data_IF_560499446444
#
_entry.id   IF_560499446444
#
_cell.length_a   1.000
_cell.length_b   1.000
_cell.length_c   1.000
_cell.angle_alpha   90.00
_cell.angle_beta   90.00
_cell.angle_gamma   90.00
#
_symmetry.space_group_name_H-M   'P 1'
#
loop_
_entity.id
_entity.type
_entity.pdbx_description
1 polymer ?
#
# COMPACT_ATOMS: atom_id res chain seq x y z
N UNK A 1 6.24 78.18 31.20
CA UNK A 1 5.19 78.25 30.75
C UNK A 1 4.40 77.79 29.76
N UNK A 2 3.34 77.23 29.23
CA UNK A 2 2.84 76.85 28.38
C UNK A 2 2.59 77.40 26.94
N UNK A 3 2.56 76.27 26.19
CA UNK A 3 1.20 76.67 25.15
C UNK A 3 1.71 77.51 23.51
N UNK A 4 2.29 76.17 22.91
CA UNK A 4 1.31 76.29 21.42
C UNK A 4 1.43 75.03 20.70
N UNK A 5 -0.17 74.98 20.20
CA UNK A 5 -0.58 73.21 19.55
C UNK A 5 -0.21 73.31 18.19
N UNK A 6 -0.50 72.29 17.07
CA UNK A 6 0.46 71.60 16.09
C UNK A 6 -0.79 71.85 14.70
N UNK A 7 0.23 71.27 14.10
CA UNK A 7 -0.81 71.35 12.26
C UNK A 7 0.09 70.56 11.33
N UNK A 8 -0.23 69.42 11.15
CA UNK A 8 -0.19 68.43 10.52
C UNK A 8 0.29 69.40 8.72
N UNK A 9 1.31 68.30 7.96
CA UNK A 9 0.98 67.94 6.92
C UNK A 9 1.23 66.67 6.36
N UNK A 10 0.52 66.15 5.55
CA UNK A 10 0.02 65.11 4.71
C UNK A 10 1.58 64.65 3.62
N UNK A 11 2.08 63.53 3.43
CA UNK A 11 2.52 63.22 2.80
C UNK A 11 2.51 62.03 1.55
N UNK A 12 2.38 62.19 0.81
CA UNK A 12 1.70 61.10 -0.36
C UNK A 12 2.43 60.10 -0.98
N UNK A 13 2.20 58.86 -1.04
CA UNK A 13 3.01 58.15 -1.65
C UNK A 13 2.91 57.97 -3.07
N UNK A 14 4.44 57.64 -3.36
CA UNK A 14 4.84 57.04 -4.89
C UNK A 14 5.54 55.74 -4.89
N UNK A 15 5.24 54.99 -5.67
CA UNK A 15 5.49 53.64 -5.85
C UNK A 15 7.15 53.37 -6.42
N UNK A 16 8.11 52.60 -5.76
CA UNK A 16 9.11 52.19 -6.52
C UNK A 16 8.96 50.79 -6.87
N UNK A 17 9.02 50.48 -7.92
CA UNK A 17 8.95 48.83 -9.05
C UNK A 17 10.47 48.81 -8.65
N UNK A 18 10.42 47.14 -7.51
CA UNK A 18 11.45 46.48 -7.50
C UNK A 18 11.14 45.40 -8.37
N UNK A 19 11.85 44.60 -9.63
CA UNK A 19 11.69 43.22 -10.10
C UNK A 19 11.63 42.01 -8.93
N UNK A 20 10.71 41.21 -9.59
CA UNK A 20 10.33 39.84 -9.07
C UNK A 20 12.12 39.39 -8.91
N UNK A 21 12.65 38.64 -7.84
CA UNK A 21 13.37 37.84 -7.51
C UNK A 21 12.91 36.57 -7.47
N UNK A 22 13.66 35.63 -8.82
CA UNK A 22 13.59 34.59 -9.29
C UNK A 22 13.46 33.26 -7.74
N UNK A 23 12.64 33.05 -7.40
CA UNK A 23 12.49 31.82 -6.39
C UNK A 23 13.29 31.04 -6.93
N UNK A 24 14.13 30.50 -5.93
CA UNK A 24 15.20 29.03 -6.62
C UNK A 24 14.30 28.36 -6.28
N UNK A 25 13.94 27.29 -6.88
CA UNK A 25 13.05 25.64 -6.38
C UNK A 25 14.37 24.98 -5.57
N UNK A 26 13.69 24.24 -4.71
CA UNK A 26 14.56 23.57 -3.60
C UNK A 26 14.95 22.55 -4.74
N UNK A 27 16.20 22.42 -4.56
CA UNK A 27 17.33 20.95 -5.24
C UNK A 27 17.47 20.37 -3.67
N UNK A 28 17.00 18.89 -3.72
CA UNK A 28 17.01 18.10 -3.16
C UNK A 28 18.54 16.94 -3.14
N UNK A 29 19.58 17.24 -2.54
CA UNK A 29 20.54 15.89 -2.85
C UNK A 29 20.07 14.59 -1.82
N UNK A 30 19.76 13.35 -2.28
CA UNK A 30 18.82 12.51 -1.75
C UNK A 30 20.13 12.17 -0.81
N UNK A 31 20.85 12.18 0.29
CA UNK A 31 21.74 11.44 1.24
C UNK A 31 20.76 10.55 2.26
N UNK A 32 19.36 10.20 2.16
CA UNK A 32 18.64 9.49 3.14
C UNK A 32 18.35 8.53 2.71
N UNK A 33 18.30 6.92 3.73
CA UNK A 33 17.42 6.03 3.42
C UNK A 33 15.81 6.69 4.51
N UNK A 34 15.77 7.61 4.51
CA UNK A 34 14.92 8.26 5.08
C UNK A 34 13.97 8.98 3.82
N UNK A 35 12.36 8.27 3.46
CA UNK A 35 11.71 8.92 2.60
C UNK A 35 11.66 10.45 2.73
N UNK A 36 11.22 10.98 1.60
CA UNK A 36 11.30 12.47 0.96
C UNK A 36 9.64 13.06 0.88
N UNK A 37 9.88 13.86 1.84
CA UNK A 37 8.54 15.04 1.74
C UNK A 37 8.23 15.55 0.47
N UNK A 38 6.76 15.03 -0.32
CA UNK A 38 6.83 15.44 -1.07
C UNK A 38 4.78 15.43 -1.47
N UNK A 39 4.37 16.29 -0.19
CA UNK A 39 3.12 16.48 -0.25
C UNK A 39 2.61 17.53 -1.33
N UNK A 40 1.53 17.41 -1.92
CA UNK A 40 0.97 18.72 -2.65
C UNK A 40 -0.05 19.33 -2.20
N UNK A 41 -0.21 19.40 -0.86
CA UNK A 41 -1.01 20.15 -0.36
C UNK A 41 -0.92 21.38 -0.04
N UNK A 42 -1.07 22.71 -0.70
CA UNK A 42 -0.53 23.88 0.09
C UNK A 42 -1.77 24.52 0.40
N UNK A 43 -2.05 24.69 1.96
CA UNK A 43 -3.31 24.81 2.89
C UNK A 43 -3.56 23.88 3.93
N UNK A 44 -4.08 24.75 4.55
CA UNK A 44 -4.60 23.96 6.04
C UNK A 44 -5.53 22.73 5.49
N UNK A 45 -6.30 22.16 6.97
CA UNK A 45 -6.68 20.64 6.93
C UNK A 45 -7.70 20.33 5.72
N UNK A 46 -8.56 21.38 4.97
CA UNK A 46 -9.56 21.35 4.41
C UNK A 46 -9.38 21.36 2.80
N UNK A 47 -8.30 21.42 2.43
CA UNK A 47 -8.28 21.94 1.09
C UNK A 47 -8.10 20.51 0.44
N UNK A 48 -8.85 20.25 -0.88
CA UNK A 48 -8.36 19.34 -1.57
C UNK A 48 -6.75 19.66 -2.18
N UNK A 49 -6.32 18.17 -2.80
CA UNK A 49 -4.86 18.21 -3.26
C UNK A 49 -4.97 19.48 -4.14
N UNK A 50 -4.06 20.18 -3.60
CA UNK A 50 -3.38 21.33 -4.96
C UNK A 50 -3.03 21.20 -6.01
N UNK A 51 -3.15 21.97 -6.74
CA UNK A 51 -2.46 21.92 -8.20
C UNK A 51 -0.78 21.42 -8.27
N UNK A 52 -0.28 20.31 -9.36
CA UNK A 52 0.95 20.23 -8.97
C UNK A 52 2.09 21.47 -9.35
N UNK A 53 2.75 21.77 -8.54
CA UNK A 53 3.95 22.61 -9.20
C UNK A 53 4.30 22.67 -10.68
N UNK A 54 4.49 23.74 -11.13
CA UNK A 54 5.07 23.77 -12.53
C UNK A 54 6.09 23.00 -12.65
N UNK A 55 5.58 21.87 -13.60
CA UNK A 55 6.61 20.84 -13.99
C UNK A 55 6.89 19.46 -13.53
N UNK A 56 6.37 19.61 -12.44
CA UNK A 56 6.09 18.60 -11.58
C UNK A 56 4.85 17.53 -11.91
N UNK A 57 5.32 16.32 -11.31
CA UNK A 57 4.06 15.66 -11.70
C UNK A 57 3.64 15.01 -10.72
N UNK A 58 1.98 14.81 -10.70
CA UNK A 58 1.59 14.35 -9.50
C UNK A 58 0.38 13.03 -9.40
N UNK A 59 0.25 12.37 -8.15
CA UNK A 59 -0.32 11.28 -8.24
C UNK A 59 -1.02 11.20 -6.45
N UNK A 60 -2.41 11.12 -7.12
CA UNK A 60 -3.14 11.26 -6.16
C UNK A 60 -4.15 10.01 -5.56
N UNK A 61 -4.95 10.01 -4.85
CA UNK A 61 -5.74 8.89 -4.31
C UNK A 61 -6.42 8.64 -3.38
N UNK A 62 -6.98 7.75 -2.21
CA UNK A 62 -7.67 7.82 -1.06
C UNK A 62 -6.77 6.17 -0.79
N UNK A 63 -6.83 6.57 0.52
CA UNK A 63 -6.64 5.22 1.61
C UNK A 63 -7.49 4.97 2.41
N UNK A 64 -8.04 3.84 2.43
CA UNK A 64 -9.58 3.07 2.81
C UNK A 64 -9.55 1.60 3.78
N UNK A 65 -10.11 1.45 4.70
CA UNK A 65 -10.29 0.06 5.29
C UNK A 65 -11.29 0.00 4.45
N UNK A 66 -10.88 -1.44 3.91
CA UNK A 66 -12.26 -2.00 3.16
C UNK A 66 -12.47 -1.01 2.15
N UNK A 67 -12.88 -1.55 0.60
CA UNK A 67 -13.66 -1.16 -0.19
C UNK A 67 -12.45 -0.99 -1.38
N UNK A 68 -12.51 -0.92 -2.38
CA UNK A 68 -11.74 -0.72 -4.43
C UNK A 68 -12.57 0.71 -4.81
N UNK A 69 -13.33 1.21 -4.37
CA UNK A 69 -13.77 2.66 -4.93
C UNK A 69 -15.02 3.30 -3.52
N UNK A 70 -15.07 4.78 -4.08
CA UNK A 70 -15.89 6.04 -3.67
C UNK A 70 -17.37 5.07 -3.21
N UNK A 71 -17.89 4.60 -1.93
CA UNK A 71 -19.55 4.11 -1.80
C UNK A 71 -19.72 2.84 -1.60
N UNK A 72 -18.55 2.07 -1.36
CA UNK A 72 -18.42 0.90 -1.07
C UNK A 72 -18.24 -0.42 -0.10
N UNK A 73 -19.31 1.15 0.60
CA UNK A 73 -19.07 1.03 2.24
C UNK A 73 -17.96 1.03 3.57
N UNK A 74 -16.22 0.69 2.73
CA UNK A 74 -15.25 1.22 3.43
C UNK A 74 -14.94 2.68 4.13
N UNK A 75 -14.60 2.64 5.06
CA UNK A 75 -14.26 3.68 6.08
C UNK A 75 -12.86 4.38 5.93
N UNK A 76 -12.67 5.60 5.78
CA UNK A 76 -11.17 6.54 5.18
C UNK A 76 -10.56 5.97 6.86
N UNK A 77 -9.05 5.81 6.19
CA UNK A 77 -7.82 5.76 6.96
C UNK A 77 -8.01 6.98 7.80
N UNK A 78 -7.31 7.65 8.97
CA UNK A 78 -7.07 8.40 9.95
C UNK A 78 -6.50 9.53 9.48
N UNK A 79 -6.90 10.55 9.47
CA UNK A 79 -5.77 12.04 9.14
C UNK A 79 -4.36 11.82 9.06
N UNK A 80 -3.67 12.52 8.62
CA UNK A 80 -1.98 12.11 9.20
C UNK A 80 -1.38 10.87 8.62
N UNK A 81 -1.92 9.75 8.36
CA UNK A 81 -1.55 8.51 8.13
C UNK A 81 -0.52 8.77 6.88
N UNK A 82 0.51 8.10 7.22
CA UNK A 82 2.11 8.08 5.79
C UNK A 82 1.79 7.27 4.81
N UNK A 83 1.72 7.78 3.89
CA UNK A 83 1.23 7.32 2.46
C UNK A 83 3.00 7.63 1.82
N UNK A 84 3.45 5.99 1.46
CA UNK A 84 4.79 5.76 0.44
C UNK A 84 4.48 5.78 -0.97
N UNK A 85 5.54 6.59 -1.50
CA UNK A 85 5.10 6.04 -3.11
C UNK A 85 6.97 6.00 -3.46
N UNK A 86 6.80 5.04 -4.81
CA UNK A 86 8.18 4.49 -5.56
C UNK A 86 8.25 4.50 -6.65
N UNK A 87 8.67 5.14 -7.98
CA UNK A 87 8.40 4.67 -9.02
C UNK A 87 9.63 4.72 -9.77
N UNK A 88 9.41 3.39 -11.52
CA UNK A 88 10.01 3.26 -11.74
C UNK A 88 10.11 3.23 -13.38
N UNK A 89 11.32 4.25 -13.48
CA UNK A 89 11.13 4.88 -14.95
C UNK A 89 11.70 3.83 -16.14
N UNK A 90 10.90 4.15 -16.96
CA UNK A 90 10.88 3.36 -18.38
C UNK A 90 12.59 2.71 -18.83
N UNK A 91 13.28 3.87 -18.50
CA UNK A 91 14.61 4.33 -18.41
C UNK A 91 15.46 3.43 -17.48
N UNK A 92 15.17 2.23 -16.65
CA UNK A 92 15.41 1.92 -15.33
C UNK A 92 16.28 2.76 -14.35
N UNK A 93 15.42 4.02 -14.12
CA UNK A 93 15.77 4.74 -13.22
C UNK A 93 14.56 4.35 -12.09
N UNK A 94 15.02 3.87 -10.90
CA UNK A 94 14.07 4.16 -9.60
C UNK A 94 14.48 4.74 -8.81
N UNK A 95 13.21 5.19 -8.17
CA UNK A 95 13.19 7.11 -7.38
C UNK A 95 13.38 6.36 -6.44
N UNK A 96 13.97 7.55 -4.73
CA UNK A 96 13.99 7.58 -3.71
C UNK A 96 12.36 7.06 -3.45
N UNK A 97 12.03 6.59 -2.42
CA UNK A 97 10.85 7.11 -1.40
C UNK A 97 10.46 8.47 -1.52
N UNK A 98 9.43 8.73 -1.93
CA UNK A 98 8.61 9.54 -1.17
C UNK A 98 7.49 9.30 -0.36
N UNK A 99 7.04 10.41 0.46
CA UNK A 99 6.17 10.15 1.60
C UNK A 99 5.17 11.73 1.35
N UNK A 100 3.85 11.09 1.39
CA UNK A 100 3.17 12.07 2.50
C UNK A 100 2.12 11.62 3.14
N UNK A 101 1.34 12.65 3.43
CA UNK A 101 0.20 11.96 4.46
C UNK A 101 -1.36 12.11 3.93
N UNK A 102 -2.31 11.33 4.63
CA UNK A 102 -3.60 11.20 4.29
C UNK A 102 -4.27 12.76 5.10
N UNK A 103 -5.40 13.25 4.18
CA UNK A 103 -6.31 14.26 4.23
C UNK A 103 -7.37 14.26 4.01
N UNK A 104 -8.01 15.34 5.02
CA UNK A 104 -9.57 15.35 5.01
C UNK A 104 -9.93 14.25 5.72
N UNK A 105 -11.45 13.74 5.87
CA UNK A 105 -12.14 12.39 6.72
C UNK A 105 -12.27 11.40 5.42
N UNK A 106 -11.85 11.60 4.11
CA UNK A 106 -12.36 10.90 3.16
C UNK A 106 -10.91 9.96 2.66
N UNK A 107 -9.37 10.19 3.81
CA UNK A 107 -8.58 9.32 3.62
C UNK A 107 -8.20 9.57 1.80
N UNK A 108 -7.87 10.89 2.01
CA UNK A 108 -7.43 11.93 0.30
C UNK A 108 -5.37 11.83 0.79
N UNK A 109 -4.89 11.55 -0.22
CA UNK A 109 -3.51 11.97 -0.07
C UNK A 109 -2.96 12.42 -2.10
N UNK A 110 -1.83 12.67 -1.74
CA UNK A 110 -1.36 13.49 -2.90
C UNK A 110 -0.15 13.76 -2.74
N UNK A 111 0.70 13.37 -4.01
CA UNK A 111 2.28 13.50 -3.88
C UNK A 111 2.15 14.51 -5.21
N UNK A 112 3.38 15.58 -5.01
CA UNK A 112 3.92 16.91 -5.90
C UNK A 112 5.17 16.29 -6.04
N UNK A 113 6.01 15.44 -7.27
CA UNK A 113 6.81 14.49 -7.44
C UNK A 113 7.92 15.36 -8.50
N UNK A 114 8.82 15.75 -7.85
CA UNK A 114 9.61 16.99 -8.44
C UNK A 114 10.36 15.95 -9.29
N UNK A 115 12.01 16.64 -10.06
CA UNK A 115 12.46 16.33 -10.89
C UNK A 115 13.68 15.42 -10.06
N UNK A 116 13.99 14.06 -9.90
CA UNK A 116 14.64 13.44 -9.52
C UNK A 116 16.48 13.53 -10.65
N UNK A 117 17.08 13.09 -9.58
CA UNK A 117 18.36 13.55 -10.27
C UNK A 117 19.44 12.11 -9.94
N UNK A 118 19.91 11.25 -10.73
CA UNK A 118 20.84 10.12 -10.59
C UNK A 118 22.42 10.86 -10.00
N UNK A 119 23.04 10.10 -9.55
CA UNK A 119 24.28 10.11 -9.29
C UNK A 119 25.54 11.36 -10.41
N UNK A 120 24.96 10.97 -11.42
CA UNK A 120 25.69 11.71 -12.85
C UNK A 120 24.72 13.11 -13.20
N UNK A 121 23.84 13.41 -12.19
CA UNK A 121 23.16 14.48 -12.05
C UNK A 121 21.95 14.61 -13.01
N UNK A 122 21.84 13.59 -14.05
CA UNK A 122 20.76 13.30 -15.36
C UNK A 122 19.40 13.28 -14.43
N UNK A 123 18.90 14.38 -15.03
CA UNK A 123 17.47 14.57 -14.43
C UNK A 123 16.03 13.11 -15.06
N UNK A 124 15.51 12.87 -13.57
CA UNK A 124 14.39 11.73 -14.68
C UNK A 124 13.27 12.25 -13.75
N UNK A 125 11.90 12.22 -15.09
CA UNK A 125 10.44 12.88 -14.26
C UNK A 125 9.94 11.70 -14.53
N UNK A 126 8.73 11.35 -13.43
CA UNK A 126 7.58 10.50 -13.47
C UNK A 126 7.02 11.01 -14.68
N UNK A 127 6.90 10.09 -15.49
CA UNK A 127 5.66 10.09 -16.75
C UNK A 127 5.04 8.40 -16.93
N UNK A 128 3.75 8.32 -16.81
CA UNK A 128 2.93 7.18 -16.50
C UNK A 128 2.78 7.09 -18.10
N UNK A 129 2.70 8.04 -19.24
CA UNK A 129 2.25 8.10 -20.66
C UNK A 129 3.48 7.86 -21.46
N UNK A 130 4.66 7.55 -20.63
CA UNK A 130 5.95 6.97 -21.42
C UNK A 130 6.27 5.50 -20.60
N UNK A 131 5.10 4.73 -19.82
CA UNK A 131 5.39 3.43 -19.82
C UNK A 131 6.14 3.23 -18.42
N UNK A 132 6.40 4.79 -17.25
CA UNK A 132 6.44 4.58 -16.16
C UNK A 132 5.50 3.74 -15.07
N UNK A 133 6.58 2.95 -13.80
CA UNK A 133 5.08 2.14 -13.14
C UNK A 133 5.57 2.97 -11.65
N UNK A 134 4.89 2.68 -10.99
CA UNK A 134 5.01 3.17 -9.51
C UNK A 134 4.34 2.20 -8.27
N UNK A 135 4.56 1.94 -7.46
CA UNK A 135 3.61 1.64 -6.58
C UNK A 135 3.86 2.78 -5.19
N UNK A 136 2.78 2.24 -4.48
CA UNK A 136 2.05 3.48 -3.46
C UNK A 136 1.65 2.38 -2.34
N UNK A 137 2.06 2.91 -1.03
CA UNK A 137 1.48 2.24 0.31
C UNK A 137 1.76 2.81 1.34
N UNK A 138 0.70 2.21 2.34
CA UNK A 138 0.82 2.61 3.84
C UNK A 138 1.65 1.61 4.51
N UNK A 139 2.62 2.06 5.48
CA UNK A 139 3.08 1.12 6.11
C UNK A 139 2.00 0.33 7.45
N UNK A 140 2.58 -0.83 7.71
CA UNK A 140 1.55 -1.43 9.14
C UNK A 140 1.54 -0.40 10.21
N UNK A 141 0.58 -0.43 10.28
CA UNK A 141 -0.01 0.26 12.03
C UNK A 141 -0.82 -0.42 13.01
N UNK A 142 -1.02 0.46 13.77
CA UNK A 142 -1.83 0.26 14.88
C UNK A 142 -2.98 1.15 14.80
N UNK A 143 -4.05 0.67 14.86
CA UNK A 143 -5.62 1.52 14.80
C UNK A 143 -6.09 2.11 16.14
N UNK A 144 -7.12 3.12 16.29
CA UNK A 144 -7.15 3.52 17.88
C UNK A 144 -7.97 2.60 18.52
N UNK A 145 -8.16 1.30 18.15
CA UNK A 145 -8.72 -0.24 18.34
C UNK A 145 -7.73 -0.99 19.05
N UNK A 146 -6.46 -0.71 18.79
CA UNK A 146 -5.36 -1.43 19.20
C UNK A 146 -5.38 -2.81 17.95
N UNK A 147 -5.75 -2.81 17.06
CA UNK A 147 -5.97 -3.25 15.69
C UNK A 147 -4.66 -3.00 15.26
N UNK A 148 -4.14 -4.30 14.19
CA UNK A 148 -3.11 -3.67 13.39
C UNK A 148 -3.97 -3.56 12.02
N UNK A 149 -3.24 -2.50 11.22
CA UNK A 149 -3.75 -2.48 9.90
C UNK A 149 -2.70 -2.90 8.51
N UNK A 150 -2.98 -3.54 7.74
CA UNK A 150 -1.87 -3.81 6.81
C UNK A 150 -2.53 -3.56 5.71
N UNK A 151 -1.45 -3.61 3.84
CA UNK A 151 -2.58 -2.94 2.97
C UNK A 151 -2.72 -4.33 2.82
N UNK A 152 -4.12 -4.18 1.50
CA UNK A 152 -4.50 -5.20 1.14
C UNK A 152 -4.59 -5.30 -0.10
N UNK A 153 -3.74 -6.00 -0.90
CA UNK A 153 -3.55 -6.30 -2.07
C UNK A 153 -2.06 -5.33 -2.12
N UNK A 154 -1.53 -5.70 -3.67
CA UNK A 154 -0.38 -5.03 -4.07
C UNK A 154 -0.46 -3.90 -4.02
N UNK A 155 0.94 -3.13 -3.37
CA UNK A 155 0.59 -1.83 -3.63
C UNK A 155 0.26 -1.26 -4.49
N UNK A 156 -0.60 -0.28 -4.29
CA UNK A 156 -1.66 -0.13 -5.89
C UNK A 156 -0.93 0.00 -7.12
N UNK A 157 -0.41 -0.88 -7.85
CA UNK A 157 0.65 -0.24 -9.32
C UNK A 157 -0.01 -0.04 -10.26
N UNK A 158 -0.12 1.30 -10.55
CA UNK A 158 -0.99 2.17 -12.26
C UNK A 158 -0.23 1.25 -12.86
N UNK A 159 -1.22 0.52 -14.36
CA UNK A 159 -0.75 0.52 -15.36
C UNK A 159 -1.92 0.85 -15.98
N UNK A 160 -2.18 2.12 -17.26
CA UNK A 160 -2.65 2.46 -17.85
C UNK A 160 -4.24 2.59 -17.44
N UNK A 161 -4.27 4.16 -18.45
CA UNK A 161 -5.78 5.04 -18.27
C UNK A 161 -5.78 6.40 -18.74
N UNK A 162 -4.69 6.78 -18.04
CA UNK A 162 -4.88 8.44 -18.08
C UNK A 162 -3.87 9.10 -19.00
N UNK A 163 -4.53 9.45 -20.01
CA UNK A 163 -3.84 10.53 -20.82
C UNK A 163 -3.49 12.14 -19.88
N UNK A 164 -1.77 12.24 -19.84
CA UNK A 164 -1.83 13.39 -18.53
C UNK A 164 -0.47 12.89 -18.23
N UNK A 165 -0.14 14.09 -17.45
CA UNK A 165 1.34 14.42 -16.22
C UNK A 165 0.57 13.50 -14.92
N UNK A 166 -0.70 13.20 -15.14
CA UNK A 166 -0.74 12.92 -13.48
C UNK A 166 -2.17 11.58 -13.56
N UNK A 167 -1.44 11.03 -12.58
CA UNK A 167 -2.56 10.07 -11.93
C UNK A 167 -3.68 10.07 -10.94
N UNK A 168 -4.62 9.99 -11.62
CA UNK A 168 -5.38 10.53 -10.19
C UNK A 168 -6.41 9.05 -9.57
N UNK A 169 -6.92 9.16 -8.20
CA UNK A 169 -8.49 8.14 -7.91
C UNK A 169 -7.42 6.66 -7.52
N UNK A 170 -6.61 6.78 -7.37
CA UNK A 170 -5.46 5.59 -7.20
C UNK A 170 -6.08 5.21 -5.59
N UNK A 171 -6.56 4.21 -5.04
CA UNK A 171 -6.85 3.34 -3.86
C UNK A 171 -6.38 2.71 -3.17
N UNK A 172 -6.13 2.89 -2.03
CA UNK A 172 -5.13 1.99 -1.19
C UNK A 172 -5.89 1.22 -0.13
N UNK A 173 -6.39 -0.08 -0.50
CA UNK A 173 -7.35 -0.51 0.69
C UNK A 173 -6.28 -1.21 1.28
N UNK A 174 -6.96 -1.47 2.91
CA UNK A 174 -6.37 -1.85 3.71
C UNK A 174 -7.23 -2.75 4.55
N UNK A 175 -6.55 -3.68 4.75
CA UNK A 175 -7.18 -4.75 5.89
C UNK A 175 -6.63 -4.42 7.27
N UNK A 176 -8.00 -4.41 8.07
CA UNK A 176 -7.68 -4.53 9.82
C UNK A 176 -7.57 -6.02 10.21
N UNK A 177 -6.83 -6.60 11.01
CA UNK A 177 -6.77 -7.86 11.21
C UNK A 177 -7.84 -7.58 12.89
N UNK A 178 -8.75 -8.59 12.82
CA UNK A 178 -9.93 -8.77 14.09
C UNK A 178 -8.50 -8.73 15.73
N UNK A 179 -9.20 -7.97 16.17
CA UNK A 179 -8.90 -8.33 18.21
C UNK A 179 -10.16 -9.83 18.02
N UNK A 180 -9.61 -10.39 19.84
CA UNK A 180 -10.15 -11.61 19.93
C UNK A 180 -11.47 -11.59 19.90
N UNK A 181 -12.14 -10.35 20.29
CA UNK A 181 -13.35 -9.63 20.58
C UNK A 181 -14.63 -10.41 19.58
N UNK A 182 -13.80 -10.38 18.26
CA UNK A 182 -14.56 -10.98 17.45
C UNK A 182 -15.11 -12.74 17.14
N UNK A 183 -14.61 -13.37 18.57
CA UNK A 183 -14.47 -14.69 18.36
C UNK A 183 -14.85 -15.36 19.74
N UNK A 184 -15.55 -16.51 19.70
CA UNK A 184 -15.30 -17.07 20.97
C UNK A 184 -14.70 -18.03 21.21
N UNK A 185 -14.50 -18.84 22.18
CA UNK A 185 -13.60 -19.92 22.28
C UNK A 185 -13.75 -21.13 21.62
N UNK A 186 -12.98 -21.25 20.13
CA UNK A 186 -13.00 -22.31 19.53
C UNK A 186 -14.06 -24.02 19.84
N UNK A 187 -14.91 -24.18 20.13
CA UNK A 187 -15.00 -25.72 19.61
C UNK A 187 -14.43 -26.61 18.85
N UNK A 188 -13.01 -27.38 19.17
CA UNK A 188 -12.51 -28.27 18.35
C UNK A 188 -13.49 -29.43 18.70
N UNK A 189 -13.41 -30.35 17.29
CA UNK A 189 -14.03 -31.33 17.06
C UNK A 189 -15.35 -31.18 16.35
N UNK A 190 -15.66 -32.27 16.33
CA UNK A 190 -17.08 -32.46 14.52
C UNK A 190 -18.35 -31.32 15.44
N UNK A 191 -18.93 -30.77 14.51
CA UNK A 191 -19.88 -29.75 14.54
C UNK A 191 -20.55 -30.01 15.57
N UNK A 192 -21.21 -29.08 16.37
CA UNK A 192 -21.63 -29.22 17.82
C UNK A 192 -22.98 -29.59 17.34
N UNK A 193 -23.50 -30.64 18.04
CA UNK A 193 -25.12 -30.98 17.86
C UNK A 193 -25.85 -30.36 17.87
N UNK A 194 -26.11 -29.53 16.73
CA UNK A 194 -27.19 -29.00 16.34
C UNK A 194 -26.98 -28.02 15.57
N UNK A 195 -25.94 -28.00 14.76
CA UNK A 195 -25.13 -27.03 14.41
C UNK A 195 -26.02 -26.70 12.85
N UNK A 196 -26.30 -25.67 12.69
CA UNK A 196 -27.35 -25.53 11.25
C UNK A 196 -26.89 -24.32 10.20
N UNK A 197 -25.47 -22.90 10.35
CA UNK A 197 -25.23 -22.42 9.56
C UNK A 197 -24.68 -22.78 9.02
N UNK A 198 -24.42 -23.54 7.87
CA UNK A 198 -23.65 -23.80 6.80
C UNK A 198 -22.77 -22.60 6.22
N UNK A 199 -21.34 -22.82 6.04
CA UNK A 199 -20.50 -21.73 5.77
C UNK A 199 -19.73 -22.03 4.82
N UNK A 200 -19.79 -22.43 3.38
CA UNK A 200 -18.38 -22.94 2.74
C UNK A 200 -18.15 -22.12 1.35
N UNK A 201 -16.74 -22.44 1.06
CA UNK A 201 -15.88 -21.33 0.08
C UNK A 201 -14.97 -22.52 -0.72
N UNK A 202 -13.92 -21.66 -1.45
CA UNK A 202 -12.61 -21.54 -1.50
C UNK A 202 -11.44 -20.43 -0.74
N UNK A 203 -10.67 -20.74 -0.86
CA UNK A 203 -9.31 -19.91 -0.62
C UNK A 203 -8.34 -20.71 -1.24
N UNK A 204 -7.64 -19.45 -2.18
CA UNK A 204 -6.52 -19.70 -2.68
C UNK A 204 -5.32 -17.87 -2.40
N UNK A 205 -3.99 -18.33 -3.12
CA UNK A 205 -3.65 -17.44 -3.16
C UNK A 205 -3.17 -16.86 -4.22
N UNK A 206 -3.73 -14.91 -4.30
CA UNK A 206 -3.86 -14.03 -5.29
C UNK A 206 -2.85 -13.93 -6.08
N UNK A 207 -2.43 -14.48 -7.74
CA UNK A 207 -1.26 -14.44 -7.99
C UNK A 207 -1.36 -13.05 -9.21
N UNK A 208 -2.11 -12.13 -9.34
CA UNK A 208 -2.08 -11.47 -10.20
C UNK A 208 -2.56 -9.98 -9.86
N UNK A 209 -1.54 -9.11 -9.51
CA UNK A 209 -2.25 -7.55 -9.29
C UNK A 209 -3.43 -6.90 -9.75
N UNK A 210 -3.23 -7.42 -11.18
CA UNK A 210 -4.09 -6.24 -11.55
C UNK A 210 -5.67 -7.31 -12.23
N UNK A 211 -5.60 -8.62 -11.16
CA UNK A 211 -6.80 -9.31 -11.13
C UNK A 211 -8.10 -8.56 -10.53
N UNK A 212 -9.14 -8.47 -11.44
CA UNK A 212 -10.58 -7.81 -10.88
C UNK A 212 -10.80 -8.58 -10.42
N UNK A 213 -11.89 -8.26 -9.11
CA UNK A 213 -12.54 -9.03 -8.42
C UNK A 213 -13.09 -9.99 -8.78
N UNK A 214 -13.25 -11.50 -9.04
CA UNK A 214 -14.22 -12.09 -9.90
C UNK A 214 -13.94 -13.63 -9.80
N UNK A 215 -12.65 -14.26 -9.98
CA UNK A 215 -12.21 -15.55 -9.99
C UNK A 215 -10.89 -15.84 -9.96
N UNK A 216 -11.04 -17.01 -9.36
CA UNK A 216 -9.91 -18.43 -8.99
C UNK A 216 -9.37 -18.93 -10.47
N UNK A 217 -8.51 -17.88 -11.41
CA UNK A 217 -8.28 -18.22 -12.52
C UNK A 217 -7.11 -19.74 -12.14
N UNK A 218 -7.89 -20.98 -12.59
CA UNK A 218 -6.88 -22.41 -12.98
C UNK A 218 -6.06 -22.20 -14.12
N UNK A 219 -5.92 -20.85 -14.56
CA UNK A 219 -4.71 -20.88 -15.71
C UNK A 219 -3.36 -20.05 -15.12
N UNK A 220 -3.12 -21.35 -14.34
CA UNK A 220 -1.16 -20.88 -14.17
C UNK A 220 -0.69 -20.33 -13.32
N UNK A 221 -1.73 -19.26 -12.68
CA UNK A 221 -1.34 -18.53 -11.46
C UNK A 221 -1.44 -18.74 -10.39
N UNK A 222 -3.29 -19.10 -9.58
CA UNK A 222 -3.74 -19.30 -8.76
C UNK A 222 -4.09 -20.44 -7.51
N UNK A 223 -2.86 -20.58 -6.32
CA UNK A 223 -2.64 -21.72 -5.95
C UNK A 223 -3.92 -21.70 -4.73
N UNK A 224 -4.55 -23.41 -4.54
CA UNK A 224 -5.07 -23.11 -3.16
C UNK A 224 -4.16 -22.80 -2.23
N UNK A 225 -4.57 -22.36 -1.03
CA UNK A 225 -3.97 -22.06 0.38
C UNK A 225 -4.41 -23.57 1.56
N UNK A 226 -3.95 -24.69 0.99
CA UNK A 226 -4.30 -25.99 1.05
C UNK A 226 -3.23 -25.59 2.59
N UNK A 227 -3.98 -26.62 3.91
CA UNK A 227 -3.54 -26.59 5.48
C UNK A 227 -3.67 -25.03 5.95
N UNK A 228 -4.29 -24.23 5.12
CA UNK A 228 -4.54 -22.81 5.91
C UNK A 228 -5.77 -22.67 6.62
N UNK A 229 -6.58 -21.90 7.60
CA UNK A 229 -8.19 -22.47 8.20
C UNK A 229 -8.39 -21.36 8.32
N UNK A 230 -9.98 -21.51 7.65
CA UNK A 230 -10.86 -20.68 7.59
C UNK A 230 -11.21 -20.53 9.17
N UNK A 231 -11.96 -19.86 9.72
CA UNK A 231 -12.56 -19.11 11.02
C UNK A 231 -13.84 -18.31 10.68
N UNK A 232 -14.94 -18.97 11.11
CA UNK A 232 -15.96 -17.95 11.27
C UNK A 232 -16.91 -18.24 12.92
N UNK A 233 -16.89 -16.52 13.12
CA UNK A 233 -18.23 -16.57 14.44
C UNK A 233 -19.58 -16.31 13.60
N UNK A 234 -20.50 -16.34 14.48
CA UNK A 234 -21.47 -15.67 13.99
C UNK A 234 -22.33 -15.04 15.30
N UNK A 235 -23.03 -13.87 15.26
CA UNK A 235 -24.16 -13.17 16.37
C UNK A 235 -25.27 -14.40 16.60
N UNK A 236 -25.64 -14.63 17.75
CA UNK A 236 -27.20 -14.61 18.01
C UNK A 236 -28.12 -13.13 17.97
N UNK A 237 -29.46 -13.71 17.56
CA UNK A 237 -30.26 -12.99 17.36
C UNK A 237 -30.44 -11.31 18.23
N UNK A 238 -30.20 -11.42 19.55
CA UNK A 238 -30.14 -10.46 20.50
C UNK A 238 -28.75 -9.54 19.98
N UNK A 239 -27.45 -10.45 20.37
CA UNK A 239 -26.05 -9.15 19.69
C UNK A 239 -26.41 -8.90 18.46
N UNK A 240 -26.87 -9.55 17.15
CA UNK A 240 -27.33 -8.67 16.05
C UNK A 240 -28.19 -7.53 16.01
N UNK A 241 -29.66 -7.80 16.69
CA UNK A 241 -30.27 -6.49 17.06
C UNK A 241 -30.12 -5.68 17.73
N UNK A 242 -28.81 -5.59 19.32
CA UNK A 242 -28.06 -4.53 19.75
C UNK A 242 -27.18 -3.91 19.21
N UNK A 243 -26.65 -4.88 18.14
CA UNK A 243 -25.62 -3.93 17.10
C UNK A 243 -25.99 -2.93 15.97
N UNK A 244 -27.43 -3.37 15.41
CA UNK A 244 -27.86 -2.86 14.04
C UNK A 244 -28.51 -1.51 15.13
N UNK A 245 -28.76 -2.02 16.15
CA UNK A 245 -29.81 -0.67 16.60
C UNK A 245 -28.57 0.26 16.95
N UNK A 246 -27.69 -0.24 17.51
CA UNK A 246 -26.33 0.87 17.82
C UNK A 246 -26.17 1.46 16.66
N UNK A 247 -25.34 0.70 15.48
CA UNK A 247 -25.07 1.30 14.21
C UNK A 247 -26.11 2.00 13.48
N UNK A 248 -28.03 2.24 13.85
CA UNK A 248 -28.52 3.06 13.25
C UNK A 248 -28.22 4.30 14.06
N UNK A 249 -28.45 5.01 14.93
CA UNK A 249 -28.25 5.82 15.54
C UNK A 249 -26.37 6.85 15.18
N UNK A 250 -25.67 6.30 15.06
CA UNK A 250 -24.18 6.33 14.31
C UNK A 250 -23.96 5.96 13.17
N UNK A 251 -24.30 6.81 11.85
CA UNK A 251 -24.07 6.01 10.91
C UNK A 251 -22.67 6.51 10.41
N UNK A 252 -21.80 7.60 10.76
CA UNK A 252 -21.25 8.33 10.50
C UNK A 252 -19.88 8.78 11.17
N UNK A 253 -19.23 6.97 10.95
CA UNK A 253 -17.70 6.57 11.07
C UNK A 253 -17.72 5.95 12.00
N UNK A 254 -16.94 5.15 12.70
CA UNK A 254 -16.27 3.70 14.08
C UNK A 254 -17.86 2.77 14.23
N UNK A 255 -17.95 2.16 13.13
CA UNK A 255 -18.68 1.01 13.13
C UNK A 255 -18.13 -0.11 13.95
N UNK A 256 -16.73 0.04 13.76
CA UNK A 256 -16.25 -1.22 14.03
C UNK A 256 -15.57 -0.83 15.50
N UNK A 257 -15.74 0.35 16.02
CA UNK A 257 -15.42 0.64 17.60
C UNK A 257 -16.95 0.38 18.29
N UNK A 258 -18.23 0.79 17.57
CA UNK A 258 -19.50 0.61 18.30
C UNK A 258 -19.45 -1.46 18.15
N UNK A 259 -18.94 -1.86 17.31
CA UNK A 259 -18.99 -3.60 17.30
C UNK A 259 -18.00 -3.95 18.52
N UNK A 260 -17.03 -3.42 18.49
CA UNK A 260 -16.04 -3.68 19.17
C UNK A 260 -16.44 -3.14 20.72
N UNK A 261 -16.61 -1.97 21.29
CA UNK A 261 -17.21 -1.57 22.41
C UNK A 261 -19.00 -2.71 23.25
N UNK A 262 -19.87 -3.08 22.08
CA UNK A 262 -20.47 -3.94 22.20
C UNK A 262 -20.01 -5.37 22.98
N UNK A 263 -19.12 -6.02 21.81
CA UNK A 263 -18.91 -7.41 21.68
C UNK A 263 -17.43 -7.41 23.39
N UNK A 264 -16.86 -6.80 23.38
CA UNK A 264 -16.00 -6.72 24.71
C UNK A 264 -16.85 -6.64 26.00
N UNK A 265 -17.89 -5.99 25.78
CA UNK A 265 -19.21 -5.93 27.29
C UNK A 265 -19.86 -7.04 27.29
N UNK A 266 -20.10 -7.33 25.89
CA UNK A 266 -21.30 -8.54 26.01
C UNK A 266 -20.88 -9.92 24.84
N UNK A 267 -19.81 -10.78 25.50
CA UNK A 267 -18.95 -11.67 24.95
C UNK A 267 -20.04 -12.79 24.19
N UNK A 268 -21.45 -12.94 25.26
CA UNK A 268 -22.14 -14.11 25.22
C UNK A 268 -22.96 -13.54 23.79
N UNK A 269 -23.15 -12.25 23.00
CA UNK A 269 -23.34 -11.93 21.89
C UNK A 269 -22.86 -12.89 20.82
N UNK A 270 -21.58 -13.27 20.46
CA UNK A 270 -21.17 -14.75 19.77
C UNK A 270 -21.58 -15.60 19.96
N UNK A 271 -22.88 -16.27 19.56
CA UNK A 271 -23.41 -17.82 19.27
C UNK A 271 -22.19 -18.67 18.88
N UNK A 272 -20.78 -18.49 18.61
CA UNK A 272 -19.92 -19.73 18.53
C UNK A 272 -19.25 -18.94 17.66
N UNK A 273 -18.23 -19.53 17.40
CA UNK A 273 -17.30 -20.01 16.34
C UNK A 273 -16.27 -21.61 16.31
N UNK A 274 -16.61 -21.85 14.77
CA UNK A 274 -16.51 -23.05 13.88
C UNK A 274 -15.26 -22.28 12.70
N UNK A 275 -14.49 -23.76 12.98
CA UNK A 275 -12.89 -23.88 11.72
C UNK A 275 -13.22 -24.68 10.96
N UNK A 276 -12.69 -24.54 9.57
CA UNK A 276 -12.23 -25.86 8.91
C UNK A 276 -10.82 -25.45 7.83
N UNK A 277 -10.16 -26.34 8.15
CA UNK A 277 -8.68 -26.59 7.33
C UNK A 277 -9.16 -26.42 5.52
N UNK A 278 -8.85 -25.86 5.06
CA UNK A 278 -8.35 -25.96 3.49
C UNK A 278 -8.05 -27.04 3.24
N UNK A 279 -8.37 -27.70 1.71
CA UNK A 279 -8.46 -28.90 1.20
C UNK A 279 -7.35 -28.48 0.34
N UNK A 280 -6.52 -29.76 -0.41
CA UNK A 280 -6.09 -29.81 -1.50
C UNK A 280 -6.68 -28.73 -2.64
N UNK A 281 -7.95 -28.82 -2.79
CA UNK A 281 -8.26 -28.39 -3.56
C UNK A 281 -8.80 -26.63 -3.62
N UNK A 282 -8.41 -26.50 -2.54
CA UNK A 282 -8.25 -24.94 -1.59
C UNK A 282 -10.02 -24.60 -0.74
N UNK A 283 -10.30 -25.89 -0.85
CA UNK A 283 -12.07 -25.32 -0.52
C UNK A 283 -12.20 -25.52 0.75
N UNK A 284 -13.77 -25.11 1.31
CA UNK A 284 -13.69 -25.41 3.18
C UNK A 284 -15.01 -25.59 3.09
N UNK A 285 -15.59 -26.10 4.59
CA UNK A 285 -17.08 -26.07 4.80
C UNK A 285 -17.38 -25.89 6.33
N UNK A 286 -17.66 -25.24 6.75
CA UNK A 286 -17.94 -25.34 8.50
C UNK A 286 -19.73 -25.28 8.70
N UNK A 287 -19.89 -25.57 10.30
CA UNK A 287 -21.03 -24.68 10.61
C UNK A 287 -20.66 -24.41 11.87
N UNK A 288 -21.89 -23.11 11.87
CA UNK A 288 -21.89 -22.47 13.22
C UNK A 288 -23.31 -22.95 13.94
N UNK A 289 -22.97 -22.75 15.23
CA UNK A 289 -24.37 -22.88 16.03
C UNK A 289 -25.73 -22.91 15.22
N UNK A 290 -26.65 -22.97 15.38
CA UNK A 290 -28.19 -22.83 14.82
C UNK A 290 -29.03 -21.68 15.35
N UNK A 291 -28.24 -21.22 16.66
CA UNK A 291 -29.10 -19.89 16.87
C UNK A 291 -27.70 -18.69 16.30
N UNK A 292 -27.15 -19.17 15.34
CA UNK A 292 -26.28 -17.87 14.87
C UNK A 292 -27.31 -17.28 14.13
N UNK A 293 -27.08 -16.15 13.71
CA UNK A 293 -27.88 -15.43 12.34
C UNK A 293 -27.09 -15.58 10.96
N UNK A 294 -27.60 -15.99 9.92
CA UNK A 294 -26.94 -16.70 8.99
C UNK A 294 -26.19 -14.94 8.04
N UNK A 295 -27.24 -13.79 8.00
CA UNK A 295 -26.51 -12.39 8.15
C UNK A 295 -26.09 -11.68 8.65
N UNK A 296 -25.44 -12.37 10.24
CA UNK A 296 -24.59 -11.77 10.73
C UNK A 296 -23.30 -12.44 10.92
N UNK A 297 -22.41 -12.50 10.10
CA UNK A 297 -21.44 -13.86 10.72
C UNK A 297 -20.20 -12.49 9.68
N UNK A 298 -19.14 -12.97 9.99
CA UNK A 298 -17.27 -12.43 10.19
C UNK A 298 -16.79 -13.98 10.17
N UNK A 299 -15.89 -13.80 8.91
CA UNK A 299 -14.62 -14.59 8.89
C UNK A 299 -13.41 -14.25 8.55
N UNK A 300 -12.20 -14.67 9.06
CA UNK A 300 -11.22 -15.05 8.51
C UNK A 300 -10.22 -16.12 7.67
N UNK A 301 -9.21 -15.47 7.64
CA UNK A 301 -8.11 -17.26 6.78
C UNK A 301 -6.94 -17.07 7.84
N UNK A 302 -6.38 -17.81 8.17
CA UNK A 302 -5.36 -18.04 9.23
C UNK A 302 -4.23 -19.19 8.53
N UNK A 303 -2.90 -18.67 8.33
CA UNK A 303 -2.10 -19.41 7.92
C UNK A 303 -1.65 -20.64 8.58
N UNK A 304 -0.58 -21.39 8.27
CA UNK A 304 -0.31 -22.69 8.62
C UNK A 304 0.36 -22.32 10.56
N UNK A 305 0.46 -21.18 10.28
CA UNK A 305 1.31 -21.03 12.14
C UNK A 305 0.50 -20.08 13.14
N UNK A 306 -1.33 -20.13 12.24
CA UNK A 306 -2.29 -19.52 13.01
C UNK A 306 -2.47 -17.71 13.20
N UNK A 307 -1.60 -17.47 12.12
CA UNK A 307 -1.65 -16.01 11.89
C UNK A 307 -2.63 -15.52 10.68
N UNK A 308 -3.68 -14.39 11.45
CA UNK A 308 -4.72 -14.30 10.42
C UNK A 308 -3.76 -13.66 9.31
N UNK A 309 -4.70 -14.08 8.12
CA UNK A 309 -3.56 -13.12 6.88
C UNK A 309 -4.66 -12.42 5.88
N UNK A 310 -4.36 -11.12 5.65
CA UNK A 310 -5.10 -10.46 4.46
C UNK A 310 -5.83 -11.18 2.92
N UNK A 311 -6.97 -11.08 2.89
CA UNK A 311 -7.77 -11.70 2.17
C UNK A 311 -8.51 -9.98 1.26
N UNK A 312 -8.80 -11.02 0.30
CA UNK A 312 -10.06 -10.17 -0.47
C UNK A 312 -11.03 -10.76 -0.13
N UNK A 313 -11.76 -10.46 0.35
CA UNK A 313 -13.35 -10.79 0.77
C UNK A 313 -14.05 -9.58 1.53
N UNK A 314 -15.47 -10.53 1.85
CA UNK A 314 -16.70 -9.59 2.30
C UNK A 314 -15.78 -8.63 4.27
N UNK A 315 -15.10 -9.45 4.46
CA UNK A 315 -14.82 -9.37 5.73
C UNK A 315 -13.22 -8.57 6.08
N UNK A 316 -12.91 -7.85 5.57
CA UNK A 316 -11.98 -7.07 5.78
C UNK A 316 -11.56 -5.97 6.94
N UNK A 317 -12.57 -5.85 7.30
CA UNK A 317 -12.78 -4.83 8.61
C UNK A 317 -13.59 -6.08 9.51
N UNK A 318 -13.43 -5.79 11.12
CA UNK A 318 -13.91 -6.38 12.03
C UNK A 318 -15.59 -6.11 12.29
N UNK A 319 -16.24 -6.46 11.20
CA UNK A 319 -17.56 -5.99 11.21
C UNK A 319 -18.53 -7.76 10.93
N UNK A 320 -19.61 -8.14 11.80
CA UNK A 320 -20.25 -8.77 11.45
C UNK A 320 -21.22 -8.51 10.20
N UNK A 321 -21.60 -9.39 9.43
CA UNK A 321 -22.69 -8.66 8.32
C UNK A 321 -22.50 -9.91 7.38
N UNK A 322 -23.63 -9.92 6.31
CA UNK A 322 -24.21 -10.44 5.53
C UNK A 322 -23.03 -10.59 4.42
N UNK A 323 -22.42 -12.00 3.59
CA UNK A 323 -21.13 -12.30 2.83
C UNK A 323 -21.50 -11.25 1.70
N UNK A 324 -23.07 -11.63 1.29
CA UNK A 324 -23.26 -10.55 0.04
C UNK A 324 -23.25 -9.45 -0.30
N UNK A 325 -23.11 -8.43 1.12
CA UNK A 325 -23.06 -7.19 1.16
C UNK A 325 -22.11 -6.06 0.92
N UNK A 326 -20.92 -6.85 1.03
CA UNK A 326 -19.42 -6.07 0.56
C UNK A 326 -18.75 -6.08 -0.94
N UNK A 327 -20.03 -6.71 -1.82
CA UNK A 327 -19.84 -6.46 -3.20
C UNK A 327 -18.47 -6.51 -3.72
N UNK A 328 -17.75 -5.32 -3.67
CA UNK A 328 -16.73 -5.31 -4.99
C UNK A 328 -15.40 -5.59 -4.07
N UNK A 329 -15.36 -6.41 -3.17
CA UNK A 329 -14.16 -6.40 -2.51
C UNK A 329 -13.94 -8.34 -2.81
N UNK A 330 -15.48 -8.72 -2.28
CA UNK A 330 -15.63 -10.13 -2.41
C UNK A 330 -14.91 -10.82 -4.24
N UNK A 331 -14.17 -11.70 -3.51
CA UNK A 331 -13.86 -12.43 -5.34
C UNK A 331 -14.65 -13.23 -5.95
N UNK A 332 -16.31 -13.13 -5.90
CA UNK A 332 -17.44 -13.78 -6.59
C UNK A 332 -18.67 -12.85 -5.55
N UNK A 333 -19.55 -13.13 -6.36
CA UNK A 333 -21.18 -13.32 -5.45
C UNK A 333 -21.12 -14.88 -4.14
N UNK A 334 -21.56 -14.41 -2.81
CA UNK A 334 -21.85 -15.40 -2.30
C UNK A 334 -23.50 -15.43 -2.53
N UNK A 335 -23.72 -16.93 -1.95
CA UNK A 335 -25.36 -17.19 -2.46
C UNK A 335 -25.52 -17.77 -0.33
N UNK A 336 -26.84 -17.44 -0.38
CA UNK A 336 -27.50 -17.51 0.54
C UNK A 336 -28.99 -19.04 0.28
N UNK A 337 -28.34 -19.77 0.92
CA UNK A 337 -29.45 -21.32 0.68
C UNK A 337 -29.69 -21.37 1.67
N UNK A 338 -30.83 -22.45 1.63
CA UNK A 338 -31.81 -23.00 3.37
C UNK A 338 -30.96 -23.64 4.06
N UNK A 339 -29.92 -23.54 3.73
CA UNK A 339 -28.88 -24.34 5.40
C UNK A 339 -27.52 -23.69 5.12
N UNK A 340 -27.34 -21.78 4.94
CA UNK A 340 -26.48 -20.91 5.09
C UNK A 340 -26.02 -20.34 3.68
N UNK A 341 -24.52 -19.78 3.88
CA UNK A 341 -24.13 -19.79 2.71
C UNK A 341 -22.93 -20.78 1.95
N UNK A 342 -23.20 -20.62 0.70
CA UNK A 342 -22.02 -21.22 0.15
C UNK A 342 -21.68 -20.34 -0.94
N UNK A 343 -20.28 -20.57 -1.78
CA UNK A 343 -19.22 -19.66 -2.59
C UNK A 343 -18.86 -18.45 -1.38
N UNK A 344 -18.81 -18.75 -0.59
CA UNK A 344 -17.91 -17.56 0.47
C UNK A 344 -16.24 -17.53 0.29
N UNK A 345 -15.96 -16.70 -0.39
CA UNK A 345 -14.60 -17.46 -0.86
C UNK A 345 -13.67 -15.98 -0.48
N UNK A 346 -12.55 -16.70 0.14
CA UNK A 346 -11.07 -15.35 0.29
C UNK A 346 -9.77 -15.58 -0.87
N UNK A 347 -9.46 -14.82 -1.32
CA UNK A 347 -8.33 -14.30 -1.89
C UNK A 347 -7.41 -14.15 -1.02
N UNK A 348 -6.30 -14.79 -0.62
CA UNK A 348 -4.78 -14.36 0.24
C UNK A 348 -3.96 -13.52 -0.91
N UNK A 349 -3.84 -12.40 -0.33
CA UNK A 349 -3.23 -11.18 -0.62
C UNK A 349 -1.61 -11.69 0.12
N UNK A 350 -0.69 -12.69 -0.55
CA UNK A 350 0.45 -13.04 0.50
C UNK A 350 1.46 -11.92 0.03
N UNK A 351 1.25 -10.54 -0.26
CA UNK A 351 2.47 -9.28 -0.20
C UNK A 351 3.16 -9.39 1.31
N UNK A 352 4.54 -9.72 1.57
CA UNK A 352 5.14 -9.44 2.21
C UNK A 352 6.38 -7.48 2.09
N UNK A 353 6.55 -6.72 2.70
CA UNK A 353 7.51 -6.12 3.19
C UNK A 353 8.34 -6.15 2.18
N UNK A 354 9.00 -6.72 1.54
CA UNK A 354 10.06 -6.77 0.39
C UNK A 354 10.88 -5.75 0.00
N UNK A 355 12.22 -5.43 0.40
CA UNK A 355 13.17 -4.31 -0.19
C UNK A 355 14.16 -5.30 -0.76
N UNK A 356 14.48 -4.47 -2.11
CA UNK A 356 15.82 -4.97 -3.01
C UNK A 356 16.54 -3.86 -2.79
N UNK A 357 17.85 -3.96 -2.45
CA UNK A 357 18.90 -2.88 -2.02
C UNK A 357 20.18 -3.44 -3.43
N UNK A 358 20.74 -2.59 -3.80
CA UNK A 358 22.09 -2.88 -4.70
C UNK A 358 22.81 -2.23 -3.51
N UNK A 359 23.62 -3.11 -2.61
CA UNK A 359 24.44 -2.98 -1.55
C UNK A 359 25.31 -2.00 -1.79
N UNK A 360 25.28 -0.80 -0.82
CA UNK A 360 25.81 0.86 -0.68
C UNK A 360 26.19 1.54 -2.10
N UNK A 361 25.04 1.43 -2.77
CA UNK A 361 24.75 1.89 -4.42
C UNK A 361 23.70 2.30 -4.70
N UNK A 362 22.97 3.12 -4.33
CA UNK A 362 21.95 3.59 -4.93
C UNK A 362 22.07 4.63 -5.49
N UNK A 363 21.38 4.83 -6.90
CA UNK A 363 21.32 5.63 -8.19
C UNK A 363 21.60 7.37 -7.87
N UNK A 364 21.48 7.24 -6.73
CA UNK A 364 20.75 9.40 -6.86
C UNK A 364 22.41 9.71 -6.02
N UNK A 365 23.09 8.55 -5.52
CA UNK A 365 24.55 8.83 -4.28
C UNK A 365 25.49 8.38 -5.24
N UNK A 366 25.86 7.07 -5.61
CA UNK A 366 27.14 6.61 -6.30
C UNK A 366 27.26 6.24 -7.65
N UNK A 367 28.72 6.76 -7.97
CA UNK A 367 28.98 6.36 -9.22
C UNK A 367 29.38 5.46 -9.60
N UNK A 368 28.76 3.96 -9.68
CA UNK A 368 29.57 2.77 -10.39
C UNK A 368 30.31 2.83 -11.34
N UNK A 369 31.81 2.77 -11.15
CA UNK A 369 32.71 2.86 -12.12
C UNK A 369 32.78 1.09 -13.20
N UNK A 370 32.96 1.27 -14.23
CA UNK A 370 32.94 -0.31 -14.49
C UNK A 370 33.45 -1.57 -14.58
N UNK A 371 33.06 -2.77 -14.26
CA UNK A 371 33.86 -3.81 -14.39
C UNK A 371 33.81 -3.75 -12.38
N UNK A 372 32.84 -3.24 -12.06
CA UNK A 372 32.29 -3.93 -10.32
C UNK A 372 31.25 -4.76 -10.55
N UNK A 373 30.95 -5.56 -9.77
CA UNK A 373 29.99 -6.20 -9.24
C UNK A 373 28.91 -5.72 -8.61
N UNK A 374 27.85 -5.98 -8.78
CA UNK A 374 26.87 -5.38 -8.66
C UNK A 374 25.72 -6.42 -7.42
N UNK A 375 26.11 -6.17 -6.07
CA UNK A 375 25.30 -7.53 -5.11
C UNK A 375 23.80 -6.33 -4.80
N UNK A 376 23.15 -7.96 -4.87
CA UNK A 376 21.66 -7.14 -4.32
C UNK A 376 21.67 -7.86 -2.71
N UNK A 377 21.06 -7.19 -1.67
CA UNK A 377 20.54 -7.45 -0.54
C UNK A 377 19.10 -7.55 -0.65
N UNK A 378 18.42 -8.82 -0.38
CA UNK A 378 16.63 -8.77 0.32
C UNK A 378 16.82 -8.49 1.27
N UNK A 379 15.34 -7.88 1.78
CA UNK A 379 15.02 -7.86 3.19
C UNK A 379 13.57 -8.06 3.33
N UNK A 380 12.84 -8.84 4.37
CA UNK A 380 11.56 -8.80 4.45
C UNK A 380 10.65 -10.44 4.32
N UNK A 381 9.81 -10.81 3.81
CA UNK A 381 8.92 -11.87 3.52
C UNK A 381 8.79 -12.45 2.15
N UNK A 382 9.14 -13.58 1.66
CA UNK A 382 8.78 -13.54 0.66
C UNK A 382 7.40 -13.63 0.34
N UNK A 383 6.70 -13.26 -0.70
CA UNK A 383 5.50 -14.28 -1.24
C UNK A 383 5.39 -15.80 -1.47
N UNK A 384 4.51 -15.86 -1.28
CA UNK A 384 4.15 -18.44 -1.55
C UNK A 384 4.48 -18.08 -3.14
N UNK A 385 5.13 -17.38 -4.08
CA UNK A 385 4.48 -17.38 -5.46
C UNK A 385 6.62 -17.99 -5.80
N UNK A 386 6.52 -18.60 -6.88
CA UNK A 386 7.98 -18.41 -7.29
C UNK A 386 8.36 -17.03 -7.42
N UNK A 387 10.00 -16.73 -6.79
CA UNK A 387 10.01 -15.50 -7.06
C UNK A 387 11.27 -15.21 -7.48
N UNK A 388 12.05 -14.20 -8.56
CA UNK A 388 12.85 -13.91 -9.32
C UNK A 388 13.27 -13.11 -9.38
N UNK A 389 14.45 -12.57 -9.55
CA UNK A 389 15.14 -11.27 -9.20
C UNK A 389 15.38 -11.32 -10.78
N UNK A 390 15.51 -10.21 -11.18
CA UNK A 390 15.38 -9.74 -12.69
C UNK A 390 16.03 -8.37 -13.07
N UNK A 391 17.41 -8.20 -13.61
CA UNK A 391 18.34 -7.39 -14.13
C UNK A 391 18.17 -7.01 -14.87
N UNK A 392 17.87 -5.59 -14.99
CA UNK A 392 17.54 -4.86 -16.70
C UNK A 392 18.61 -3.89 -16.89
N UNK A 393 18.51 -3.64 -18.05
CA UNK A 393 19.68 -2.18 -18.44
C UNK A 393 18.41 -0.92 -18.68
N UNK A 394 19.13 0.21 -19.26
CA UNK A 394 18.38 1.55 -19.21
C UNK A 394 17.75 1.71 -20.87
N UNK A 395 17.49 0.57 -21.49
CA UNK A 395 16.34 0.31 -22.68
C UNK A 395 15.16 -0.92 -21.58
N UNK A 396 15.00 -1.24 -20.53
CA UNK A 396 14.20 -1.95 -20.03
C UNK A 396 14.41 -3.13 -20.41
N UNK A 397 15.44 -3.56 -20.78
CA UNK A 397 16.27 -5.06 -21.68
C UNK A 397 16.69 -6.27 -20.97
N UNK A 398 16.27 -6.95 -20.71
CA UNK A 398 16.70 -8.32 -19.49
C UNK A 398 18.28 -8.83 -20.06
N UNK A 399 18.82 -8.89 -18.64
CA UNK A 399 20.20 -9.06 -18.54
C UNK A 399 20.55 -10.20 -17.81
N UNK A 400 20.05 -10.82 -16.97
CA UNK A 400 19.89 -11.79 -16.10
C UNK A 400 18.61 -11.92 -15.26
N UNK A 401 18.54 -12.94 -14.73
CA UNK A 401 17.37 -13.96 -13.91
C UNK A 401 17.76 -14.25 -13.08
N UNK A 402 17.38 -14.92 -11.63
CA UNK A 402 17.53 -15.23 -10.39
C UNK A 402 16.59 -16.19 -9.77
N UNK A 403 16.25 -17.37 -9.47
CA UNK A 403 15.00 -17.84 -8.66
C UNK A 403 15.55 -17.86 -7.20
N UNK A 404 14.48 -17.00 -6.47
CA UNK A 404 14.63 -16.49 -4.85
C UNK A 404 13.85 -17.66 -4.03
N UNK A 405 14.32 -18.63 -3.32
CA UNK A 405 13.76 -19.62 -2.50
C UNK A 405 13.42 -18.95 -1.21
N UNK A 406 14.38 -18.11 -0.96
CA UNK A 406 15.19 -17.38 0.35
C UNK A 406 15.25 -16.53 0.26
N UNK A 407 15.38 -15.17 1.06
CA UNK A 407 15.51 -14.04 1.30
C UNK A 407 16.94 -13.69 0.89
N UNK A 408 17.86 -14.62 1.41
CA UNK A 408 19.16 -14.63 1.65
C UNK A 408 20.01 -15.27 0.25
N UNK A 409 18.84 -15.98 -0.53
CA UNK A 409 19.84 -15.74 -2.51
C UNK A 409 19.82 -15.05 -3.28
N UNK A 410 19.31 -13.72 -2.58
CA UNK A 410 19.64 -12.67 -3.37
C UNK A 410 21.40 -12.33 -3.61
N UNK A 411 21.86 -12.20 -2.60
CA UNK A 411 23.69 -12.18 -2.09
C UNK A 411 24.16 -13.18 -3.67
N UNK A 412 23.37 -14.31 -4.01
CA UNK A 412 24.21 -15.19 -5.33
C UNK A 412 23.58 -14.58 -6.73
N UNK A 413 22.89 -13.48 -6.73
CA UNK A 413 22.28 -12.76 -8.19
C UNK A 413 22.66 -11.52 -8.51
N UNK A 414 24.46 -11.53 -8.15
CA UNK A 414 24.71 -10.27 -8.51
C UNK A 414 24.83 -10.18 -9.72
N UNK A 415 25.36 -8.71 -10.35
CA UNK A 415 25.06 -8.45 -11.59
C UNK A 415 26.76 -8.22 -12.22
N UNK A 416 27.55 -8.92 -13.02
CA UNK A 416 28.69 -8.53 -13.52
C UNK A 416 28.89 -7.36 -14.30
N UNK A 417 29.62 -6.33 -14.30
CA UNK A 417 29.73 -5.04 -15.42
C UNK A 417 30.24 -5.57 -16.55
N UNK A 418 30.84 -6.18 -16.87
CA UNK A 418 31.59 -7.10 -18.05
C UNK A 418 32.45 -5.74 -19.20
N UNK A 419 31.49 -4.44 -19.08
CA UNK A 419 32.31 -3.66 -20.54
C UNK A 419 31.86 -2.34 -19.63
N UNK A 420 33.05 -1.74 -20.37
CA UNK A 420 32.83 0.16 -19.99
C UNK A 420 31.54 0.47 -21.18
N UNK A 421 30.68 1.31 -20.60
CA UNK A 421 30.63 2.06 -21.18
C UNK A 421 30.45 3.35 -21.66
N UNK A 422 30.81 4.10 -22.56
CA UNK A 422 31.07 5.24 -22.68
C UNK A 422 30.34 6.47 -21.89
N UNK A 423 28.88 6.33 -21.90
CA UNK A 423 28.03 7.26 -21.59
C UNK A 423 27.27 6.88 -19.75
N UNK A 424 27.36 7.43 -19.32
CA UNK A 424 26.77 7.08 -17.96
C UNK A 424 25.21 6.47 -18.76
N UNK A 425 24.65 5.35 -17.70
CA UNK A 425 24.16 4.84 -17.82
C UNK A 425 22.93 4.04 -16.59
N UNK A 426 22.09 3.57 -16.51
CA UNK A 426 21.09 2.88 -15.24
C UNK A 426 20.98 1.44 -15.59
N UNK A 427 21.42 0.83 -14.47
CA UNK A 427 20.55 -0.79 -14.21
C UNK A 427 19.86 -0.48 -13.25
N UNK A 428 18.98 -1.41 -13.64
CA UNK A 428 17.77 -1.67 -12.11
C UNK A 428 17.52 -3.70 -12.00
N UNK A 429 17.42 -3.78 -10.89
CA UNK A 429 17.10 -4.78 -10.36
C UNK A 429 15.93 -4.87 -9.73
N UNK A 430 14.55 -6.14 -10.31
CA UNK A 430 13.53 -5.74 -9.93
C UNK A 430 13.37 -7.22 -9.20
N UNK A 431 12.74 -7.45 -7.63
CA UNK A 431 11.82 -8.57 -7.39
C UNK A 431 10.32 -8.83 -8.11
N UNK A 432 10.27 -10.19 -8.72
CA UNK A 432 9.78 -10.14 -9.43
C UNK A 432 8.84 -11.47 -8.70
N UNK A 433 7.33 -11.62 -8.14
CA UNK A 433 7.03 -12.43 -7.53
C UNK A 433 5.63 -13.46 -8.59
N UNK A 434 5.62 -13.83 -8.78
CA UNK A 434 4.52 -14.25 -10.16
C UNK A 434 4.66 -13.89 -11.41
N UNK A 435 3.82 -12.75 -11.46
CA UNK A 435 3.52 -12.00 -12.61
C UNK A 435 4.12 -10.52 -12.11
N UNK A 436 4.19 -10.28 -11.04
CA UNK A 436 4.22 -9.11 -10.36
C UNK A 436 5.27 -8.61 -9.98
N UNK A 437 5.58 -7.36 -10.20
CA UNK A 437 7.11 -6.59 -9.56
C UNK A 437 6.90 -6.29 -8.43
N UNK A 438 7.08 -6.58 -7.02
CA UNK A 438 7.05 -6.26 -5.88
C UNK A 438 8.00 -5.26 -4.91
N UNK A 439 8.99 -5.05 -5.81
CA UNK A 439 10.50 -3.96 -5.13
C UNK A 439 11.07 -4.32 -6.24
N UNK A 440 11.95 -3.03 -6.53
CA UNK A 440 13.27 -2.43 -7.07
C UNK A 440 14.03 -1.44 -6.38
N UNK A 441 15.27 -1.86 -6.98
CA UNK A 441 16.05 -0.63 -6.76
C UNK A 441 17.22 -0.27 -8.18
N UNK A 442 17.90 0.67 -8.25
CA UNK A 442 18.45 1.18 -9.17
C UNK A 442 20.03 1.86 -8.72
N UNK A 443 20.96 1.67 -9.95
CA UNK A 443 22.29 2.11 -10.19
C UNK A 443 22.75 3.02 -11.26
N UNK A 444 23.73 4.09 -10.82
CA UNK A 444 24.24 5.16 -12.23
C UNK A 444 25.38 4.27 -12.17
N UNK A 445 25.73 3.97 -13.68
CA UNK A 445 26.58 3.38 -13.77
C UNK A 445 27.41 3.97 -14.97
N UNK A 446 29.26 4.37 -14.95
CA UNK A 446 29.94 5.02 -16.25
C UNK A 446 30.53 6.30 -15.65
N UNK A 447 31.08 6.70 -16.46
CA UNK A 447 32.09 7.95 -16.57
C UNK A 447 33.37 7.34 -16.62
N UNK A 448 34.02 8.39 -17.64
CA UNK A 448 36.06 8.40 -16.96
C UNK A 448 36.68 9.14 -16.40
N UNK A 449 35.91 9.77 -15.37
CA UNK A 449 35.84 11.22 -13.66
C UNK A 449 36.42 10.65 -12.97
N UNK A 450 37.83 10.70 -12.50
CA UNK A 450 38.33 11.17 -11.49
C UNK A 450 37.24 12.40 -10.57
N UNK A 451 37.01 11.81 -9.15
CA UNK A 451 36.27 12.69 -8.20
C UNK A 451 37.06 13.89 -8.19
N UNK A 452 36.14 14.61 -8.37
CA UNK A 452 36.09 16.22 -7.91
C UNK A 452 35.52 16.65 -6.45
N UNK A 453 36.16 16.29 -5.13
CA UNK A 453 35.10 16.69 -3.78
C UNK A 453 34.34 17.95 -4.04
N UNK A 454 32.90 17.91 -3.81
CA UNK A 454 32.07 18.56 -3.86
C UNK A 454 32.67 20.29 -3.51
N UNK A 455 32.87 21.46 -4.55
CA UNK A 455 33.10 22.64 -4.19
C UNK A 455 32.54 23.24 -3.59
N UNK A 456 33.15 23.74 -1.93
CA UNK A 456 32.66 23.98 -0.96
C UNK A 456 32.57 25.42 -1.41
N UNK A 457 31.44 25.83 -1.46
CA UNK A 457 30.85 27.45 -1.77
C UNK A 457 31.80 28.30 -0.48
N UNK A 458 32.72 29.02 -0.95
CA UNK A 458 33.37 30.14 -0.23
C UNK A 458 32.67 30.72 -0.35
N UNK A 459 31.85 31.31 0.55
CA UNK A 459 31.26 32.72 0.65
C UNK A 459 32.33 33.60 0.54
N UNK A 460 32.31 34.27 0.07
CA UNK A 460 33.48 36.00 0.01
C UNK A 460 32.14 36.42 0.83
N UNK A 461 33.05 36.82 2.40
CA UNK A 461 32.62 38.13 2.78
C UNK A 461 33.58 39.19 1.92
N UNK A 462 33.41 40.21 1.20
CA UNK A 462 33.88 41.10 0.90
C UNK A 462 33.86 42.19 2.48
N UNK A 463 34.88 42.72 2.79
CA UNK A 463 34.56 43.78 3.73
C UNK A 463 35.01 45.07 2.50
N UNK A 464 34.12 45.81 2.76
CA UNK A 464 34.04 47.46 2.55
C UNK A 464 33.66 47.72 3.25
#
# INVERSE_FOLDING_TARGET
MHIKIPAILALTSTLALTAPVGVATPQVAATSTQPIVAGAVAGGPAEMPGEPRVGNAMVAGHARYGGVAPGDGGSAVPESTPVNLQWLGRDGFVSPVYTTVTHTRAGEWAFDLPLARDAFGRGHRFNPGRGDTFRVWVDPFTNERGNTVTVLGYPASGAYGAVGRSTKDVVISLFEHPGNYMFAAPTSGDAPAGAAVKVAGTVWFESDAAAEPGHRDKGDGDRAAQGYTVEFSGLNEVGRTEIANALSRDPRGGQEDITRKILLAYPEFIAGTATARVDAEGRYSLSLPADTDPQSIYGVVRDVQGHTVETLSPFTTPRFSSPGKIGDLAPNSPELTDTGWDNVNFAVVPWGNVAVEIVGKDSSNRRVAPGENLEVRLTGKLPPFVNTLEWRNDTGALLSTCVIEVINDGASCSLALTSARPEPTSYSVGLVSGSTLVAADSVAVGGTGTVSPPKSSRIHVGFS
#
